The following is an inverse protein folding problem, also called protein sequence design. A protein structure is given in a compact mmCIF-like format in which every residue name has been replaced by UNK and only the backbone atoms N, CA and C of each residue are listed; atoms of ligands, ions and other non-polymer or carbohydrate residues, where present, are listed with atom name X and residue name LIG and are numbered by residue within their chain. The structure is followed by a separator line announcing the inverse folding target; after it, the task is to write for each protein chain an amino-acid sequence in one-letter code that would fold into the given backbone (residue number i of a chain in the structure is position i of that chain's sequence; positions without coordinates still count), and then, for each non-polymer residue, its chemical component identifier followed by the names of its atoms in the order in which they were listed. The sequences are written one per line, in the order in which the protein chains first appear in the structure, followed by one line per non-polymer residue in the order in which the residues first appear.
data_IF_621264067585
#
_entry.id   IF_621264067585
#
_cell.length_a   1.000
_cell.length_b   1.000
_cell.length_c   1.000
_cell.angle_alpha   90.00
_cell.angle_beta   90.00
_cell.angle_gamma   90.00
#
_symmetry.space_group_name_H-M   'P 1'
#
loop_
_entity.id
_entity.type
_entity.pdbx_description
1 polymer ?
#
# COMPACT_ATOMS: atom_id res chain seq x y z
N UNK A 1 -17.26 1.40 14.63
CA UNK A 1 -15.59 1.56 14.52
C UNK A 1 -14.74 0.28 14.29
N UNK A 2 -14.64 0.57 12.49
CA UNK A 2 -14.18 -0.75 12.10
C UNK A 2 -12.44 -0.22 12.47
N UNK A 3 -12.16 -1.54 12.52
CA UNK A 3 -10.30 -1.98 13.10
C UNK A 3 -9.90 -1.60 11.89
N UNK A 4 -8.63 -2.15 11.55
CA UNK A 4 -7.43 -1.73 10.54
C UNK A 4 -7.86 -3.29 9.81
N UNK A 5 -8.21 -3.86 11.00
CA UNK A 5 -7.94 -5.77 10.38
C UNK A 5 -9.55 -5.78 9.51
N UNK A 6 -10.59 -5.04 10.23
CA UNK A 6 -11.90 -5.26 9.65
C UNK A 6 -12.04 -4.77 8.24
N UNK A 7 -10.99 -3.29 7.96
CA UNK A 7 -11.30 -2.92 6.36
C UNK A 7 -10.28 -3.88 5.44
N UNK A 8 -9.49 -4.48 5.85
CA UNK A 8 -8.50 -5.10 5.59
C UNK A 8 -9.20 -6.64 4.69
N UNK A 9 -10.01 -7.27 5.67
CA UNK A 9 -10.98 -8.14 5.48
C UNK A 9 -12.01 -7.67 4.28
N UNK A 10 -12.22 -6.74 4.60
CA UNK A 10 -14.03 -6.02 3.93
C UNK A 10 -13.06 -5.86 2.07
N UNK A 11 -11.74 -5.88 1.68
CA UNK A 11 -10.97 -5.76 0.63
C UNK A 11 -9.99 -6.95 -0.04
N UNK A 12 -10.75 -7.76 1.03
CA UNK A 12 -9.63 -9.02 0.20
C UNK A 12 -8.00 -8.97 0.43
N UNK A 13 -7.42 -8.11 1.32
CA UNK A 13 -6.05 -7.67 1.49
C UNK A 13 -5.22 -8.64 2.13
N UNK A 14 -3.87 -8.87 0.83
CA UNK A 14 -3.28 -9.89 0.93
C UNK A 14 -1.74 -9.22 0.77
N UNK A 15 -0.95 -10.01 1.76
CA UNK A 15 0.72 -9.43 1.97
C UNK A 15 0.98 -10.70 0.65
N UNK A 16 1.00 -10.83 -0.39
CA UNK A 16 0.74 -11.58 -1.17
C UNK A 16 2.27 -11.08 -2.04
N UNK A 17 3.29 -11.80 -2.53
CA UNK A 17 4.10 -11.23 -3.19
C UNK A 17 4.32 -11.07 -5.11
N UNK A 18 3.21 -11.01 -5.03
CA UNK A 18 2.39 -11.58 -6.72
C UNK A 18 2.45 -9.75 -7.29
N UNK A 19 2.75 -9.74 -8.47
CA UNK A 19 2.37 -8.50 -9.84
C UNK A 19 0.98 -8.72 -10.36
N UNK A 20 -0.17 -7.84 -9.74
CA UNK A 20 0.38 -6.30 -9.67
C UNK A 20 0.33 -6.07 -8.27
N UNK A 21 0.65 -5.48 -7.74
CA UNK A 21 0.59 -5.01 -5.51
C UNK A 21 0.26 -3.37 -5.72
N UNK A 22 0.34 -2.75 -4.67
CA UNK A 22 0.73 -1.66 -3.96
C UNK A 22 1.34 -0.61 -4.08
N UNK A 23 2.49 -1.31 -5.14
CA UNK A 23 3.35 -0.61 -5.25
C UNK A 23 3.17 0.51 -6.84
N UNK A 24 2.13 -0.31 -7.35
CA UNK A 24 1.64 0.27 -8.74
C UNK A 24 0.58 0.36 -8.79
N UNK A 25 -0.09 0.39 -7.47
CA UNK A 25 -1.47 1.31 -7.20
C UNK A 25 -1.72 2.68 -6.89
N UNK A 26 -2.50 3.30 -8.04
CA UNK A 26 -3.02 4.47 -7.41
C UNK A 26 -3.37 5.28 -6.57
N UNK A 27 -3.85 4.31 -5.36
CA UNK A 27 -3.89 4.80 -3.65
C UNK A 27 -2.77 4.74 -3.33
N UNK A 28 -1.88 4.38 -3.56
CA UNK A 28 -0.48 3.99 -2.98
C UNK A 28 0.09 5.80 -2.85
N UNK A 29 1.06 5.72 -1.34
CA UNK A 29 1.51 6.91 -1.14
C UNK A 29 3.19 6.21 -0.38
N UNK A 30 4.12 6.40 -0.76
CA UNK A 30 5.49 6.18 -0.22
C UNK A 30 5.45 7.42 1.14
N UNK A 31 5.88 6.59 2.06
CA UNK A 31 5.40 7.27 3.67
C UNK A 31 7.47 7.40 4.68
N UNK A 32 7.67 8.36 4.51
CA UNK A 32 8.97 8.27 5.30
C UNK A 32 8.75 8.05 7.04
N UNK A 33 8.36 6.74 7.23
CA UNK A 33 8.56 6.33 8.64
C UNK A 33 9.25 6.45 9.62
N UNK A 34 10.48 6.61 9.01
CA UNK A 34 11.55 6.78 10.07
C UNK A 34 12.72 7.38 9.44
N UNK A 35 13.12 8.34 9.62
CA UNK A 35 14.67 9.16 9.11
C UNK A 35 15.26 8.88 10.15
N UNK A 36 16.16 7.85 10.81
CA UNK A 36 17.14 7.21 11.78
C UNK A 36 17.91 7.19 10.64
N UNK A 37 19.04 7.88 10.66
CA UNK A 37 20.31 7.64 10.18
C UNK A 37 20.90 6.06 10.83
N UNK A 38 21.43 4.95 9.46
CA UNK A 38 21.98 5.27 7.98
C UNK A 38 20.57 4.61 7.69
N UNK A 39 19.25 4.17 8.01
CA UNK A 39 18.15 3.42 7.83
C UNK A 39 17.14 4.65 7.57
N UNK A 40 16.69 4.76 6.61
CA UNK A 40 15.26 5.62 6.01
C UNK A 40 14.18 4.66 5.55
N UNK A 41 13.35 4.25 6.64
CA UNK A 41 12.54 3.42 6.53
C UNK A 41 11.79 4.07 5.49
N UNK A 42 11.41 3.77 4.22
CA UNK A 42 10.38 4.30 3.46
C UNK A 42 9.57 2.96 3.44
N UNK A 43 8.22 3.83 3.97
CA UNK A 43 7.31 2.31 4.40
C UNK A 43 6.26 3.13 3.37
N UNK A 44 5.14 2.21 2.58
CA UNK A 44 3.90 2.59 1.99
C UNK A 44 2.81 2.90 3.09
N UNK A 45 1.66 4.14 2.41
CA UNK A 45 0.44 3.84 3.14
C UNK A 45 -0.53 3.38 1.94
N UNK A 46 -1.60 3.43 1.92
CA UNK A 46 -2.38 3.13 1.40
C UNK A 46 -3.80 4.42 1.71
N UNK A 47 -3.28 5.50 0.59
CA UNK A 47 -4.28 6.83 0.90
C UNK A 47 -5.49 6.65 1.25
N UNK A 48 -6.35 5.69 0.10
CA UNK A 48 -7.84 5.51 0.18
C UNK A 48 -8.18 4.83 1.70
N UNK A 49 -7.54 4.21 2.73
CA UNK A 49 -8.03 3.44 3.68
C UNK A 49 -7.41 4.19 5.10
N UNK A 50 -6.34 4.44 4.81
CA UNK A 50 -5.46 5.13 5.62
C UNK A 50 -4.71 4.45 6.37
N UNK A 51 -3.84 3.33 6.19
CA UNK A 51 -2.98 2.26 6.54
C UNK A 51 -1.79 1.93 5.91
N UNK A 52 -0.92 1.55 7.07
CA UNK A 52 0.41 1.30 6.23
C UNK A 52 0.52 -0.03 5.55
N UNK A 53 1.12 -0.30 4.49
CA UNK A 53 0.88 -1.35 3.42
C UNK A 53 2.54 -1.40 2.85
N UNK A 54 3.02 -2.61 2.42
CA UNK A 54 3.88 -3.16 2.03
C UNK A 54 3.78 -2.79 0.31
N UNK A 55 4.95 -2.30 -0.20
CA UNK A 55 5.31 -2.55 -1.18
C UNK A 55 4.56 -3.65 -2.62
N UNK A 56 4.30 -4.89 -2.00
CA UNK A 56 3.96 -6.04 -2.22
C UNK A 56 2.54 -6.60 -2.26
N UNK A 57 1.91 -6.18 -1.05
CA UNK A 57 0.85 -6.27 -0.67
C UNK A 57 -0.50 -5.51 -2.11
N UNK A 58 -1.26 -6.51 -1.83
CA UNK A 58 -2.31 -6.21 -3.21
C UNK A 58 -4.11 -6.48 -2.37
N UNK A 59 -4.73 -6.10 -2.88
CA UNK A 59 -6.54 -5.98 -2.27
C UNK A 59 -7.25 -6.23 -3.44
N UNK A 60 -8.37 -6.55 -3.45
CA UNK A 60 -9.44 -6.34 -4.30
C UNK A 60 -9.92 -5.44 -4.91
N UNK A 61 -9.63 -4.40 -4.95
CA UNK A 61 -9.94 -2.73 -4.75
C UNK A 61 -8.52 -2.29 -5.65
N UNK A 62 -7.78 -3.16 -5.97
CA UNK A 62 -6.19 -2.26 -6.66
C UNK A 62 -6.77 -1.74 -7.84
N UNK A 63 -6.55 -0.84 -7.95
CA UNK A 63 -6.08 0.18 -9.12
C UNK A 63 -5.04 0.55 -9.64
N UNK A 64 -4.61 -0.20 -11.42
CA UNK A 64 -3.24 0.63 -11.76
C UNK A 64 -3.22 1.90 -11.49
N UNK A 65 -2.07 1.97 -11.20
CA UNK A 65 -1.53 3.78 -11.54
C UNK A 65 -1.38 3.85 -12.84
N UNK A 66 -2.11 4.89 -13.22
CA UNK A 66 -1.95 4.95 -14.98
C UNK A 66 -0.46 5.19 -14.85
N UNK A 67 0.01 4.52 -15.72
CA UNK A 67 1.25 4.12 -16.41
C UNK A 67 1.06 5.48 -16.73
N UNK A 68 1.85 6.78 -16.64
CA UNK A 68 1.84 7.66 -17.40
C UNK A 68 3.56 7.39 -18.40
N UNK A 69 3.29 7.26 -19.67
CA UNK A 69 4.01 7.17 -21.01
C UNK A 69 4.94 8.03 -20.40
N UNK A 70 6.29 8.31 -20.73
CA UNK A 70 7.41 8.66 -20.40
C UNK A 70 7.72 10.14 -20.65
#
# INVERSE_FOLDING_TARGET
MGTIQSRKMAVNFLNAVQRPGCRTCQHSQQVYVDRMPPYDNAGMECTRYGFKVTAMAICSQHLPARAGTP
#
